data_IF_369586319462
#
_entry.id   IF_369586319462
#
_cell.length_a   1.000
_cell.length_b   1.000
_cell.length_c   1.000
_cell.angle_alpha   90.00
_cell.angle_beta   90.00
_cell.angle_gamma   90.00
#
_symmetry.space_group_name_H-M   'P 1'
#
loop_
_entity.id
_entity.type
_entity.pdbx_description
1 polymer ?
#
# COMPACT_ATOMS: atom_id res chain seq x y z
N UNK A 1 -20.56 -1.65 -8.94
CA UNK A 1 -20.53 -2.47 -8.17
C UNK A 1 -21.40 -2.21 -6.88
N UNK A 2 -22.03 -3.51 -6.81
CA UNK A 2 -22.93 -3.99 -5.58
C UNK A 2 -22.24 -4.09 -4.67
N UNK A 3 -22.88 -4.04 -3.40
CA UNK A 3 -21.77 -4.25 -2.07
C UNK A 3 -21.81 -5.55 -1.54
N UNK A 4 -22.22 -6.43 -2.28
CA UNK A 4 -22.38 -7.73 -2.17
C UNK A 4 -21.24 -8.69 -3.18
N UNK A 5 -20.64 -7.85 -4.68
CA UNK A 5 -19.48 -8.06 -4.90
C UNK A 5 -18.14 -7.69 -4.38
N UNK A 6 -17.91 -6.66 -3.23
CA UNK A 6 -16.65 -6.18 -3.00
C UNK A 6 -16.59 -6.73 -1.53
N UNK A 7 -17.46 -7.48 -1.01
CA UNK A 7 -17.30 -8.40 0.20
C UNK A 7 -17.16 -9.90 -0.02
N UNK A 8 -17.31 -10.43 -1.04
CA UNK A 8 -16.29 -11.57 -2.21
C UNK A 8 -15.01 -11.52 -2.03
N UNK A 9 -14.53 -12.14 -1.23
CA UNK A 9 -13.03 -12.03 -0.89
C UNK A 9 -12.54 -12.18 0.07
N UNK A 10 -12.71 -10.85 0.54
CA UNK A 10 -12.55 -10.01 1.99
C UNK A 10 -12.42 -10.94 3.24
N UNK A 11 -13.63 -11.76 3.30
CA UNK A 11 -13.86 -12.46 4.08
C UNK A 11 -12.60 -13.76 4.77
N UNK A 12 -11.42 -13.94 3.32
CA UNK A 12 -10.62 -14.69 3.32
C UNK A 12 -8.99 -14.03 3.06
N UNK A 13 -9.18 -12.77 3.52
CA UNK A 13 -8.14 -11.57 3.19
C UNK A 13 -6.44 -12.17 3.96
N UNK A 14 -5.71 -12.69 3.19
CA UNK A 14 -4.67 -13.29 3.44
C UNK A 14 -3.10 -12.17 3.84
N UNK A 15 -2.63 -11.41 2.59
CA UNK A 15 -1.67 -10.36 2.72
C UNK A 15 -1.81 -9.15 1.67
N UNK A 16 -1.30 -8.25 1.89
CA UNK A 16 -1.36 -7.76 0.64
C UNK A 16 0.51 -6.81 0.55
N UNK A 17 0.31 -6.45 -0.94
CA UNK A 17 1.87 -5.91 -1.36
C UNK A 17 1.09 -4.70 -1.60
N UNK A 18 2.16 -3.63 -0.66
CA UNK A 18 1.74 -2.52 -1.57
C UNK A 18 3.29 -1.75 -1.10
N UNK A 19 2.96 -0.84 -3.23
CA UNK A 19 4.43 -0.25 -3.16
C UNK A 19 4.79 0.84 -2.24
N UNK A 20 5.15 1.85 -2.03
CA UNK A 20 5.51 3.28 -1.71
C UNK A 20 6.36 4.19 -2.65
N UNK A 21 5.96 5.19 -2.95
CA UNK A 21 7.12 5.84 -3.51
C UNK A 21 7.70 6.50 -2.64
N UNK A 22 8.74 6.96 -2.32
CA UNK A 22 9.94 7.53 -1.13
C UNK A 22 10.74 8.62 -0.79
N UNK A 23 10.49 9.86 -1.20
CA UNK A 23 10.48 11.35 -1.23
C UNK A 23 11.55 10.96 -0.46
N UNK A 24 13.31 10.92 -0.75
CA UNK A 24 14.20 10.57 0.76
C UNK A 24 14.65 13.11 0.49
N UNK A 25 14.44 13.47 0.03
CA UNK A 25 14.34 15.02 0.15
C UNK A 25 13.53 15.62 1.17
N UNK A 26 12.52 15.80 0.44
CA UNK A 26 11.14 16.09 1.55
C UNK A 26 10.32 15.30 2.27
N UNK A 27 11.04 13.92 2.53
CA UNK A 27 10.78 12.79 3.90
C UNK A 27 9.14 13.01 3.43
N UNK A 28 8.75 12.80 2.71
CA UNK A 28 7.15 12.24 2.56
C UNK A 28 7.44 10.93 1.65
N UNK A 29 6.21 10.07 2.23
CA UNK A 29 5.91 8.87 1.02
C UNK A 29 4.61 8.78 0.11
N UNK A 30 3.90 8.51 -0.25
CA UNK A 30 2.91 7.92 -1.05
C UNK A 30 2.75 6.88 -1.71
N UNK A 31 1.77 6.14 -1.22
CA UNK A 31 1.21 4.84 -2.07
C UNK A 31 0.86 4.74 -3.76
N UNK A 32 1.53 3.78 -4.33
CA UNK A 32 1.57 4.01 -5.49
C UNK A 32 0.82 2.75 -6.00
N UNK A 33 0.61 1.52 -5.19
CA UNK A 33 -0.31 0.48 -5.41
C UNK A 33 -0.65 -0.28 -4.81
N UNK A 34 -1.16 -1.01 -4.35
CA UNK A 34 -2.28 -2.36 -3.50
C UNK A 34 -2.68 -3.38 -4.42
N UNK A 35 -1.87 -4.48 -4.05
CA UNK A 35 -2.54 -5.54 -4.43
C UNK A 35 -2.94 -6.55 -2.67
N UNK A 36 -4.37 -6.71 -3.10
CA UNK A 36 -4.57 -7.73 -1.66
C UNK A 36 -4.59 -9.05 -2.40
N UNK A 37 -4.45 -10.13 -1.58
CA UNK A 37 -4.41 -11.33 -1.81
C UNK A 37 -5.27 -11.91 -0.66
N UNK A 38 -6.10 -12.44 -1.10
CA UNK A 38 -6.78 -14.13 0.08
C UNK A 38 -5.35 -15.12 0.42
N UNK A 39 -5.99 -15.88 1.05
CA UNK A 39 -5.28 -16.54 1.53
C UNK A 39 -4.68 -18.36 0.94
N UNK A 40 -5.24 -18.16 -0.36
CA UNK A 40 -5.02 -19.00 -1.58
C UNK A 40 -3.95 -18.50 -2.62
N UNK A 41 -3.41 -16.90 -2.04
CA UNK A 41 -2.99 -16.24 -3.10
C UNK A 41 -3.57 -15.53 -4.70
N UNK A 42 -4.93 -15.72 -4.14
CA UNK A 42 -5.59 -14.78 -5.22
C UNK A 42 -5.98 -13.58 -5.16
N UNK A 43 -5.79 -12.71 -6.04
CA UNK A 43 -5.76 -11.34 -5.86
C UNK A 43 -7.23 -10.88 -6.16
N UNK A 44 -7.96 -10.42 -4.60
CA UNK A 44 -9.27 -10.08 -4.69
C UNK A 44 -9.34 -8.54 -5.04
N UNK A 45 -8.18 -7.68 -5.09
CA UNK A 45 -8.45 -6.24 -5.49
C UNK A 45 -6.74 -6.13 -5.80
N UNK A 46 -7.07 -5.34 -6.56
CA UNK A 46 -5.66 -4.86 -7.40
C UNK A 46 -5.93 -3.17 -8.00
N UNK A 47 -5.06 -2.39 -7.16
CA UNK A 47 -5.60 -0.62 -7.26
C UNK A 47 -4.08 -0.19 -7.53
N UNK A 48 -3.83 1.19 -8.43
CA UNK A 48 -2.95 1.80 -8.87
C UNK A 48 -3.21 2.69 -8.60
N UNK A 49 -2.43 3.99 -8.07
CA UNK A 49 -2.79 5.54 -8.19
C UNK A 49 -1.36 6.09 -8.96
N UNK A 50 -1.85 6.68 -10.11
CA UNK A 50 -0.72 7.47 -11.29
C UNK A 50 -0.09 8.81 -10.16
N UNK A 51 -0.82 9.33 -9.66
CA UNK A 51 -0.52 10.28 -8.77
C UNK A 51 -0.61 10.64 -7.22
N UNK A 52 0.21 9.95 -6.18
CA UNK A 52 -0.24 9.60 -5.31
C UNK A 52 -0.24 10.89 -4.10
N UNK A 53 -1.06 11.18 -3.38
CA UNK A 53 -1.09 11.76 -2.38
C UNK A 53 0.20 11.74 -1.51
N UNK A 54 1.14 12.33 -1.63
CA UNK A 54 2.16 12.61 -0.44
C UNK A 54 2.34 13.10 0.86
N UNK A 55 2.33 12.07 1.37
CA UNK A 55 2.21 12.79 3.15
C UNK A 55 3.70 12.86 3.81
N UNK A 56 3.57 13.49 5.21
CA UNK A 56 4.91 13.60 5.26
C UNK A 56 4.90 12.41 6.41
N UNK A 57 6.56 11.80 6.23
CA UNK A 57 6.76 9.96 6.99
C UNK A 57 6.48 10.52 8.55
N UNK A 58 5.89 10.47 9.46
CA UNK A 58 6.11 10.39 10.68
C UNK A 58 7.39 9.61 11.87
N UNK A 59 8.13 10.21 12.38
CA UNK A 59 9.44 9.17 12.74
C UNK A 59 8.73 8.47 13.04
N UNK A 60 9.33 7.04 12.97
CA UNK A 60 8.99 5.89 14.17
C UNK A 60 7.63 5.24 13.05
N UNK A 61 6.81 5.37 12.33
CA UNK A 61 6.09 5.09 11.19
C UNK A 61 7.07 3.68 10.80
N UNK A 62 5.97 3.01 9.53
CA UNK A 62 6.66 2.40 8.68
C UNK A 62 7.08 2.66 7.70
N UNK A 63 6.91 3.75 7.26
CA UNK A 63 7.50 4.97 6.39
C UNK A 63 8.55 5.40 6.52
N UNK A 64 8.63 5.45 7.61
CA UNK A 64 10.55 6.12 8.36
C UNK A 64 11.08 4.96 8.20
N UNK A 65 10.57 3.81 8.50
CA UNK A 65 11.39 2.60 8.43
C UNK A 65 11.82 2.14 6.95
N UNK A 66 11.01 2.70 6.43
CA UNK A 66 11.42 2.49 4.89
C UNK A 66 12.14 3.43 4.11
N UNK A 67 12.23 4.68 4.51
CA UNK A 67 13.08 5.94 4.60
C UNK A 67 14.31 5.70 4.61
N UNK A 68 14.77 4.70 6.46
CA UNK A 68 15.40 4.69 6.67
C UNK A 68 16.68 3.37 5.72
N UNK A 69 15.80 2.62 4.93
CA UNK A 69 16.52 1.56 4.20
C UNK A 69 17.18 2.16 2.95
N UNK A 70 15.64 3.22 2.25
CA UNK A 70 15.86 3.31 0.47
C UNK A 70 17.06 4.90 0.71
N UNK A 71 16.78 5.28 1.79
CA UNK A 71 17.08 6.99 1.61
C UNK A 71 18.78 6.26 2.50
N UNK A 72 20.04 6.87 1.88
CA UNK A 72 20.97 6.94 2.04
C UNK A 72 21.39 8.35 2.73
#
# INVERSE_FOLDING_TARGET
MSDREFNAGMEKLGHFNTLYDIDCQSKRDGVLSVVLYDTDGRIILADSFGNPKREYIVPGSIGDSFRKNVCK
#
